data_IF_471184275832
#
_entry.id   IF_471184275832
#
_cell.length_a   1.000
_cell.length_b   1.000
_cell.length_c   1.000
_cell.angle_alpha   90.00
_cell.angle_beta   90.00
_cell.angle_gamma   90.00
#
_symmetry.space_group_name_H-M   'P 1'
#
loop_
_entity.id
_entity.type
_entity.pdbx_description
1 polymer ?
#
# COMPACT_ATOMS: atom_id res chain seq x y z
N UNK A 1 22.15 29.35 25.60
CA UNK A 1 21.53 29.87 24.36
C UNK A 1 23.14 30.04 23.56
N UNK A 2 23.16 28.98 22.83
CA UNK A 2 25.17 29.28 21.84
C UNK A 2 24.48 30.08 20.78
N UNK A 3 25.53 30.90 20.72
CA UNK A 3 25.77 32.29 19.41
C UNK A 3 25.67 31.44 18.22
N UNK A 4 25.58 30.50 18.12
CA UNK A 4 25.56 29.59 16.36
C UNK A 4 23.78 29.67 16.41
N UNK A 5 22.82 29.29 17.58
CA UNK A 5 21.20 29.33 17.18
C UNK A 5 20.49 30.21 16.85
N UNK A 6 21.50 31.56 17.36
CA UNK A 6 20.74 32.89 17.12
C UNK A 6 21.36 32.98 15.35
N UNK A 7 22.49 32.42 14.77
CA UNK A 7 22.64 32.75 13.25
C UNK A 7 21.49 31.40 12.47
N UNK A 8 21.54 30.56 12.95
CA UNK A 8 20.36 29.48 12.06
C UNK A 8 18.68 30.17 12.01
N UNK A 9 18.67 30.94 13.36
CA UNK A 9 17.14 31.26 13.32
C UNK A 9 17.05 32.49 12.32
N UNK A 10 18.17 33.51 12.51
CA UNK A 10 18.23 34.35 11.39
C UNK A 10 18.37 33.66 10.41
N UNK A 11 18.99 32.98 9.64
CA UNK A 11 19.02 32.70 8.25
C UNK A 11 17.59 32.07 8.07
N UNK A 12 16.82 31.05 8.67
CA UNK A 12 15.34 30.63 8.14
C UNK A 12 14.52 31.98 8.27
N UNK A 13 14.52 32.85 9.49
CA UNK A 13 13.77 34.33 9.20
C UNK A 13 13.87 34.63 7.90
N UNK A 14 15.24 34.88 7.41
CA UNK A 14 15.91 36.18 6.47
C UNK A 14 15.34 34.92 5.23
N UNK A 15 15.73 33.83 5.07
CA UNK A 15 14.73 32.56 3.75
C UNK A 15 13.21 32.76 3.60
N UNK A 16 12.32 32.64 4.94
CA UNK A 16 10.89 33.36 5.00
C UNK A 16 10.61 34.40 4.40
N UNK A 17 11.54 35.22 4.56
CA UNK A 17 10.91 37.05 4.75
C UNK A 17 11.85 37.19 3.15
N UNK A 18 12.84 37.42 3.07
CA UNK A 18 13.37 36.98 1.26
C UNK A 18 12.55 36.26 0.31
N UNK A 19 11.70 35.22 0.68
CA UNK A 19 10.95 34.51 -0.06
C UNK A 19 9.55 34.95 -0.32
N UNK A 20 9.47 36.48 0.14
CA UNK A 20 8.03 36.91 0.06
C UNK A 20 8.29 38.74 -0.32
N UNK A 21 7.66 38.97 -1.67
CA UNK A 21 7.16 40.33 -1.89
C UNK A 21 7.01 40.59 -3.18
N UNK A 22 8.21 40.53 -4.27
CA UNK A 22 8.24 40.77 -5.47
C UNK A 22 8.25 40.20 -6.74
N UNK A 23 7.77 38.83 -6.46
CA UNK A 23 7.55 37.95 -7.28
C UNK A 23 5.87 38.12 -8.32
N UNK A 24 6.59 37.94 -9.68
CA UNK A 24 4.54 37.98 -10.15
C UNK A 24 4.14 36.91 -9.55
N UNK A 25 2.84 36.81 -9.28
CA UNK A 25 2.12 35.70 -9.12
C UNK A 25 1.91 34.22 -10.02
N UNK A 26 1.93 33.42 -9.41
CA UNK A 26 1.85 32.50 -10.58
C UNK A 26 1.06 32.22 -11.27
N UNK A 27 1.23 31.62 -12.36
CA UNK A 27 -0.20 31.65 -13.48
C UNK A 27 -0.50 30.55 -13.07
N UNK A 28 -2.01 30.54 -13.81
CA UNK A 28 -2.93 30.35 -13.46
C UNK A 28 -3.10 28.78 -13.85
N UNK A 29 -2.26 28.38 -14.99
CA UNK A 29 -1.60 26.86 -15.29
C UNK A 29 -0.20 26.55 -14.60
N UNK A 30 0.43 27.33 -13.61
CA UNK A 30 0.86 26.92 -12.27
C UNK A 30 0.19 25.91 -11.00
N UNK A 31 -0.73 27.02 -10.88
CA UNK A 31 -1.96 26.52 -9.94
C UNK A 31 -2.81 25.38 -10.29
N UNK A 32 -3.07 25.21 -11.47
CA UNK A 32 -3.37 24.29 -11.64
C UNK A 32 -2.92 23.06 -12.34
N UNK A 33 -1.88 22.52 -12.57
CA UNK A 33 -0.59 22.14 -12.33
C UNK A 33 -0.42 21.72 -11.06
N UNK A 34 -0.11 22.55 -9.90
CA UNK A 34 -0.27 22.54 -8.69
C UNK A 34 -1.40 21.09 -8.31
N UNK A 35 -2.52 21.67 -8.31
CA UNK A 35 -4.14 20.71 -8.12
C UNK A 35 -3.63 19.21 -8.67
N UNK A 36 -3.65 19.29 -10.06
CA UNK A 36 -2.97 18.10 -10.57
C UNK A 36 -2.10 17.45 -10.18
N UNK A 37 -0.94 17.66 -9.24
CA UNK A 37 -0.05 17.41 -8.73
C UNK A 37 1.38 16.95 -9.54
N UNK A 38 1.14 17.96 -10.56
CA UNK A 38 1.95 17.41 -11.91
C UNK A 38 3.34 18.93 -11.97
N UNK A 39 3.51 19.33 -10.95
CA UNK A 39 4.82 20.65 -10.41
C UNK A 39 5.95 19.53 -9.84
N UNK A 40 6.90 20.04 -10.36
CA UNK A 40 8.27 19.20 -10.00
C UNK A 40 8.26 20.17 -8.57
N UNK A 41 9.08 19.36 -7.69
CA UNK A 41 9.35 19.69 -6.47
C UNK A 41 9.93 21.08 -5.62
N UNK A 42 10.34 21.30 -6.64
CA UNK A 42 11.09 22.95 -6.52
C UNK A 42 10.17 24.15 -6.66
N UNK A 43 9.50 23.55 -8.30
CA UNK A 43 8.18 24.82 -8.43
C UNK A 43 7.02 24.60 -7.39
N UNK A 44 6.98 23.77 -6.72
CA UNK A 44 5.54 23.25 -6.06
C UNK A 44 5.95 23.87 -4.72
N UNK A 45 7.45 24.34 -4.22
CA UNK A 45 7.24 24.40 -3.14
C UNK A 45 8.00 26.14 -3.33
N UNK A 46 7.60 26.58 -4.37
CA UNK A 46 7.59 27.92 -5.04
C UNK A 46 6.04 28.39 -4.55
N UNK A 47 5.28 27.79 -5.45
CA UNK A 47 3.70 27.91 -5.56
C UNK A 47 3.28 27.62 -4.05
N UNK A 48 3.43 26.95 -3.76
CA UNK A 48 3.37 26.90 -1.80
C UNK A 48 3.78 28.26 -1.11
N UNK A 49 4.60 28.43 -1.16
CA UNK A 49 5.21 29.80 -0.77
C UNK A 49 4.57 30.92 -0.87
N UNK A 50 3.95 31.15 -2.35
CA UNK A 50 3.09 32.38 -2.70
C UNK A 50 2.00 31.95 -1.82
N UNK A 51 1.49 30.91 -2.28
CA UNK A 51 0.00 30.46 -1.62
C UNK A 51 0.15 31.42 0.03
N UNK A 52 0.90 30.42 0.72
CA UNK A 52 1.13 31.15 2.15
C UNK A 52 1.21 32.44 2.91
N UNK A 53 1.09 33.52 1.50
CA UNK A 53 1.49 34.64 1.77
C UNK A 53 0.69 35.81 0.59
N UNK A 54 0.07 35.01 -0.26
CA UNK A 54 -1.47 35.70 -1.26
C UNK A 54 -2.57 35.41 -1.14
N UNK A 55 -3.24 35.81 -0.77
CA UNK A 55 -4.90 35.14 -0.45
C UNK A 55 -5.60 35.39 -1.64
N UNK A 56 -5.21 36.24 -2.43
CA UNK A 56 -6.02 35.85 -4.27
C UNK A 56 -5.60 34.56 -4.33
N UNK A 57 -4.53 34.39 -4.26
CA UNK A 57 -4.17 33.14 -5.06
C UNK A 57 -4.06 31.94 -4.58
N UNK A 58 -4.30 31.79 -3.59
CA UNK A 58 -4.75 31.00 -2.73
C UNK A 58 -6.59 30.94 -2.92
N UNK A 59 -7.03 31.86 -2.76
CA UNK A 59 -8.70 31.54 -3.05
C UNK A 59 -8.96 30.89 -4.52
N UNK A 60 -7.89 31.32 -5.19
CA UNK A 60 -8.11 30.47 -6.85
C UNK A 60 -7.82 29.39 -7.17
N UNK A 61 -6.35 28.92 -5.97
CA UNK A 61 -6.12 27.66 -5.43
C UNK A 61 -7.24 26.54 -5.21
N UNK A 62 -7.94 27.25 -4.10
CA UNK A 62 -9.51 26.24 -3.65
C UNK A 62 -10.51 26.29 -4.33
N UNK A 63 -10.83 27.27 -5.40
CA UNK A 63 -11.66 27.86 -6.21
C UNK A 63 -11.04 26.44 -7.73
N UNK A 64 -10.43 26.48 -7.61
CA UNK A 64 -9.60 25.22 -8.76
C UNK A 64 -9.87 23.60 -8.24
N UNK A 65 -9.38 23.51 -7.14
CA UNK A 65 -9.24 22.37 -6.25
C UNK A 65 -10.34 21.83 -5.97
N UNK A 66 -12.22 22.91 -5.60
CA UNK A 66 -13.18 22.22 -5.98
C UNK A 66 -13.80 21.69 -6.83
N UNK A 67 -13.09 22.51 -8.18
CA UNK A 67 -14.27 22.27 -9.88
C UNK A 67 -13.36 20.56 -9.93
N UNK A 68 -11.83 20.60 -10.07
CA UNK A 68 -10.89 19.54 -10.12
C UNK A 68 -12.02 18.12 -9.21
N UNK A 69 -12.62 18.61 -7.94
CA UNK A 69 -13.42 17.55 -7.48
C UNK A 69 -14.46 16.80 -7.63
N UNK A 70 -14.95 18.39 -8.43
CA UNK A 70 -16.86 18.13 -8.94
C UNK A 70 -16.27 16.70 -10.19
N UNK A 71 -15.75 17.19 -10.91
CA UNK A 71 -15.17 16.24 -12.30
C UNK A 71 -14.84 14.86 -11.71
N UNK A 72 -14.10 14.50 -10.59
CA UNK A 72 -13.85 13.42 -10.28
C UNK A 72 -15.01 12.36 -10.00
N UNK A 73 -16.24 12.89 -9.58
CA UNK A 73 -17.46 12.27 -9.12
C UNK A 73 -18.27 11.77 -9.87
N UNK A 74 -17.89 12.41 -11.14
CA UNK A 74 -18.58 12.12 -12.53
C UNK A 74 -17.93 10.57 -12.47
N UNK A 75 -17.16 9.69 -12.29
CA UNK A 75 -16.57 8.20 -12.47
C UNK A 75 -16.17 8.52 -13.72
N UNK A 76 -15.15 9.11 -14.55
CA UNK A 76 -14.46 9.01 -15.63
C UNK A 76 -12.82 9.35 -14.78
N UNK A 77 -11.88 8.32 -14.91
CA UNK A 77 -10.79 8.42 -14.03
C UNK A 77 -9.77 9.33 -15.15
N UNK A 78 -9.61 10.71 -14.34
CA UNK A 78 -8.74 11.77 -15.37
C UNK A 78 -7.53 10.94 -15.55
N UNK A 79 -7.05 10.41 -14.85
CA UNK A 79 -5.69 9.74 -14.81
C UNK A 79 -5.36 8.43 -16.52
N UNK A 80 -6.57 8.95 -17.04
CA UNK A 80 -6.68 8.10 -18.89
C UNK A 80 -5.61 8.67 -19.71
N UNK A 81 -6.09 10.08 -19.74
CA UNK A 81 -5.89 11.16 -20.90
C UNK A 81 -4.39 10.87 -21.44
N UNK A 82 -2.87 11.30 -20.11
CA UNK A 82 -1.65 11.39 -20.74
C UNK A 82 -1.27 9.82 -21.65
N UNK A 83 -1.91 8.69 -21.78
CA UNK A 83 -1.76 7.99 -22.31
C UNK A 83 -2.20 7.42 -23.43
N UNK A 84 -3.61 8.07 -23.87
CA UNK A 84 -4.25 7.80 -24.94
C UNK A 84 -3.51 9.17 -25.79
N UNK A 85 -2.72 10.11 -25.60
CA UNK A 85 -2.23 11.05 -26.76
C UNK A 85 -0.36 10.17 -27.43
N UNK A 86 -0.02 9.38 -26.24
CA UNK A 86 1.33 8.94 -26.80
C UNK A 86 0.80 7.71 -27.61
N UNK A 87 -0.41 7.02 -27.13
CA UNK A 87 -0.42 6.30 -28.12
C UNK A 87 -1.17 6.32 -29.27
N UNK A 88 -1.73 7.28 -29.85
CA UNK A 88 -2.05 7.94 -30.74
C UNK A 88 -1.00 8.80 -31.91
N UNK A 89 0.19 9.48 -31.44
CA UNK A 89 0.96 9.91 -32.11
C UNK A 89 1.98 8.13 -32.48
N UNK A 90 2.42 7.34 -31.51
CA UNK A 90 3.22 6.31 -32.31
C UNK A 90 2.03 5.46 -33.34
N UNK A 91 0.88 5.21 -33.03
CA UNK A 91 0.28 4.52 -34.39
C UNK A 91 -0.10 5.26 -35.61
N UNK A 92 0.29 6.57 -35.50
CA UNK A 92 0.26 7.54 -36.81
C UNK A 92 1.50 7.07 -37.59
N UNK A 93 2.27 7.34 -36.58
CA UNK A 93 3.87 7.10 -37.23
C UNK A 93 4.21 5.64 -37.86
N UNK A 94 3.44 4.58 -37.36
CA UNK A 94 3.50 2.96 -37.40
C UNK A 94 2.96 2.76 -38.56
N UNK A 95 1.46 3.97 -38.98
CA UNK A 95 0.78 3.57 -40.02
C UNK A 95 1.23 4.26 -41.16
N UNK A 96 2.40 5.40 -41.15
CA UNK A 96 3.13 6.08 -42.36
C UNK A 96 4.22 4.83 -42.60
N UNK A 97 5.09 4.07 -41.48
CA UNK A 97 6.09 3.12 -41.59
C UNK A 97 5.08 2.31 -42.33
N UNK A 98 4.64 1.39 -41.96
CA UNK A 98 3.65 0.08 -42.74
C UNK A 98 3.28 0.34 -44.11
N UNK A 99 2.61 1.97 -44.21
CA UNK A 99 2.48 2.45 -46.15
C UNK A 99 3.92 2.63 -46.88
N UNK A 100 5.11 2.88 -46.02
CA UNK A 100 6.30 3.02 -46.87
C UNK A 100 6.92 2.11 -46.69
N UNK A 101 6.81 0.69 -45.75
CA UNK A 101 7.20 -0.53 -46.04
C UNK A 101 6.18 -1.18 -47.36
N UNK A 102 5.02 -1.25 -46.91
CA UNK A 102 4.15 -1.69 -47.82
C UNK A 102 4.81 -1.09 -49.65
N UNK A 103 4.92 0.09 -49.74
CA UNK A 103 5.18 0.60 -51.43
C UNK A 103 6.24 0.06 -51.87
N UNK A 104 7.37 -0.37 -50.62
CA UNK A 104 8.57 -0.67 -50.98
C UNK A 104 8.54 -2.45 -50.94
N UNK A 105 7.68 -2.97 -50.60
CA UNK A 105 7.40 -4.45 -51.16
C UNK A 105 6.28 -5.36 -51.75
N UNK A 106 5.73 -4.31 -52.58
CA UNK A 106 4.83 -4.05 -53.25
C UNK A 106 5.48 -4.65 -55.15
N UNK A 107 6.38 -4.67 -54.59
CA UNK A 107 7.09 -4.76 -56.29
C UNK A 107 7.50 -6.73 -56.56
N UNK A 108 7.07 -7.40 -55.41
CA UNK A 108 7.28 -9.15 -55.59
C UNK A 108 5.57 -9.31 -56.44
N UNK A 109 6.02 -10.09 -57.43
CA UNK A 109 4.72 -10.74 -58.26
C UNK A 109 4.40 -11.90 -57.55
N UNK A 110 3.21 -11.46 -56.58
CA UNK A 110 2.80 -12.72 -55.78
C UNK A 110 1.80 -13.94 -56.85
N UNK A 111 2.28 -15.22 -56.89
CA UNK A 111 1.85 -16.22 -57.41
C UNK A 111 0.95 -16.33 -56.15
N UNK A 112 -0.29 -16.80 -56.90
CA UNK A 112 -1.53 -17.18 -56.68
C UNK A 112 -1.83 -18.82 -56.41
N UNK A 113 -1.68 -18.62 -54.66
CA UNK A 113 -1.72 -20.41 -53.97
C UNK A 113 -3.03 -20.17 -53.16
N UNK A 114 -4.10 -20.23 -53.70
CA UNK A 114 -5.47 -20.50 -53.15
C UNK A 114 -5.04 -22.15 -52.53
N UNK A 115 -5.32 -22.62 -51.06
CA UNK A 115 -6.25 -23.66 -50.42
C UNK A 115 -7.21 -22.63 -49.16
N UNK A 116 -8.51 -23.17 -49.37
CA UNK A 116 -9.62 -22.93 -48.37
C UNK A 116 -9.56 -23.81 -47.43
N UNK A 117 -9.38 -23.99 -46.41
CA UNK A 117 -9.73 -24.68 -45.24
C UNK A 117 -11.03 -24.56 -44.18
N UNK A 118 -11.85 -25.40 -44.47
CA UNK A 118 -13.09 -25.06 -44.05
C UNK A 118 -13.02 -25.75 -42.77
N UNK A 119 -13.36 -24.87 -41.43
CA UNK A 119 -13.79 -25.60 -40.50
C UNK A 119 -15.14 -25.27 -40.06
N UNK A 120 -15.56 -26.48 -40.04
CA UNK A 120 -17.10 -26.42 -39.25
C UNK A 120 -17.37 -26.13 -37.75
N UNK A 121 -18.98 -25.63 -37.58
CA UNK A 121 -19.19 -25.18 -36.24
C UNK A 121 -19.95 -26.59 -35.25
N UNK A 122 -19.19 -27.28 -34.38
CA UNK A 122 -19.86 -27.89 -33.49
C UNK A 122 -20.85 -27.53 -32.65
N UNK A 123 -21.61 -28.81 -32.29
CA UNK A 123 -23.06 -28.64 -32.12
C UNK A 123 -22.88 -28.30 -30.46
N UNK A 124 -24.35 -27.93 -30.04
CA UNK A 124 -24.21 -28.27 -28.32
C UNK A 124 -24.61 -29.27 -27.92
N UNK A 125 -23.76 -29.33 -26.66
CA UNK A 125 -24.73 -30.71 -25.64
C UNK A 125 -25.86 -30.62 -24.78
N UNK A 126 -26.25 -31.22 -24.69
CA UNK A 126 -27.41 -31.86 -24.03
C UNK A 126 -27.13 -31.44 -22.24
N UNK A 127 -28.44 -31.64 -22.03
CA UNK A 127 -28.84 -31.25 -20.26
C UNK A 127 -28.95 -32.75 -19.49
N UNK A 128 -28.52 -32.70 -18.56
CA UNK A 128 -28.65 -34.21 -17.60
C UNK A 128 -29.66 -33.84 -16.53
N UNK A 129 -30.92 -34.51 -16.11
CA UNK A 129 -31.59 -33.59 -15.07
C UNK A 129 -31.73 -34.87 -14.20
N UNK A 130 -31.19 -34.36 -12.70
CA UNK A 130 -32.31 -35.13 -11.30
C UNK A 130 -31.61 -35.96 -10.32
N UNK A 131 -31.42 -35.87 -9.22
CA UNK A 131 -32.29 -36.66 -8.26
C UNK A 131 -30.86 -37.62 -7.52
N UNK A 132 -30.50 -37.54 -6.31
CA UNK A 132 -29.67 -38.08 -5.30
C UNK A 132 -29.75 -37.79 -3.77
N UNK A 133 -30.69 -38.75 -3.06
CA UNK A 133 -31.68 -39.15 -1.89
C UNK A 133 -30.86 -38.64 -0.88
N UNK A 134 -30.68 -37.66 0.01
CA UNK A 134 -29.92 -37.60 1.94
C UNK A 134 -30.49 -38.75 2.20
N UNK A 135 -29.36 -39.68 2.96
CA UNK A 135 -30.04 -40.92 3.82
C UNK A 135 -29.61 -39.70 5.65
N UNK A 136 -30.51 -39.75 6.20
CA UNK A 136 -30.58 -39.44 7.70
C UNK A 136 -29.91 -40.20 8.79
N UNK A 137 -28.69 -40.02 9.29
CA UNK A 137 -28.12 -40.63 9.78
C UNK A 137 -28.70 -40.31 11.39
N UNK A 138 -29.13 -41.25 12.56
CA UNK A 138 -29.11 -41.39 14.08
C UNK A 138 -27.81 -41.74 14.10
N UNK A 139 -27.39 -41.27 15.54
CA UNK A 139 -26.12 -41.89 16.42
C UNK A 139 -26.57 -42.33 17.86
N UNK A 140 -26.85 -43.67 17.43
CA UNK A 140 -26.52 -44.79 18.71
C UNK A 140 -25.62 -43.93 20.04
N UNK A 141 -26.13 -44.38 20.97
CA UNK A 141 -25.26 -44.34 22.29
C UNK A 141 -24.70 -45.64 22.62
N UNK A 142 -23.45 -45.52 22.71
CA UNK A 142 -22.90 -46.93 22.97
C UNK A 142 -21.41 -46.40 23.85
N UNK A 143 -21.97 -47.07 25.16
CA UNK A 143 -20.75 -46.63 26.19
C UNK A 143 -20.13 -48.02 26.48
N UNK A 144 -18.37 -47.45 26.21
CA UNK A 144 -17.76 -48.17 26.11
C UNK A 144 -16.59 -48.24 27.67
N UNK A 145 -17.14 -48.35 28.51
CA UNK A 145 -15.77 -49.39 29.69
C UNK A 145 -14.49 -48.94 29.56
N UNK A 146 -13.98 -48.78 30.60
CA UNK A 146 -12.43 -48.35 30.86
C UNK A 146 -12.09 -50.10 31.05
N UNK A 147 -10.75 -49.81 30.11
CA UNK A 147 -9.45 -50.59 30.45
C UNK A 147 -8.08 -49.59 31.01
N UNK A 148 -7.68 -49.69 32.28
CA UNK A 148 -6.79 -48.77 32.75
C UNK A 148 -5.13 -49.92 32.34
N UNK A 149 -4.43 -49.52 30.86
CA UNK A 149 -3.31 -50.73 30.95
C UNK A 149 -2.26 -49.12 31.47
N UNK A 150 -1.74 -49.73 32.34
CA UNK A 150 -0.15 -49.63 33.25
C UNK A 150 0.45 -49.73 31.62
N UNK A 151 1.32 -48.71 31.29
CA UNK A 151 2.36 -48.72 30.11
C UNK A 151 3.19 -47.91 30.40
N UNK A 152 4.55 -48.21 30.90
CA UNK A 152 5.95 -47.08 31.41
C UNK A 152 6.25 -46.79 29.80
N UNK A 153 6.13 -45.10 30.12
CA UNK A 153 6.74 -44.19 28.76
C UNK A 153 8.14 -44.17 28.96
N UNK A 154 8.93 -45.39 28.29
CA UNK A 154 9.73 -45.30 27.86
C UNK A 154 10.13 -44.15 26.86
N UNK A 155 10.68 -43.58 27.04
CA UNK A 155 10.81 -41.48 26.28
C UNK A 155 11.10 -41.62 24.68
N UNK A 156 10.00 -42.38 24.16
CA UNK A 156 9.97 -41.73 22.46
C UNK A 156 9.96 -40.42 22.44
N UNK A 157 11.55 -39.26 22.54
CA UNK A 157 11.12 -38.27 22.29
C UNK A 157 10.97 -38.10 20.72
N UNK A 158 9.64 -38.42 20.43
CA UNK A 158 8.92 -37.76 19.15
C UNK A 158 9.22 -36.63 18.76
N UNK A 159 10.63 -36.16 18.31
CA UNK A 159 10.46 -34.69 17.75
C UNK A 159 8.99 -34.60 16.69
N UNK A 160 8.56 -34.31 16.95
CA UNK A 160 7.66 -33.48 16.71
C UNK A 160 7.99 -31.90 16.42
N UNK A 161 8.39 -31.82 15.13
CA UNK A 161 8.41 -30.91 14.48
C UNK A 161 7.09 -30.53 14.01
N UNK A 162 6.55 -29.44 14.76
CA UNK A 162 5.74 -28.72 14.66
C UNK A 162 6.06 -27.62 13.56
N UNK A 163 5.90 -28.57 11.91
CA UNK A 163 6.13 -27.49 11.21
C UNK A 163 5.43 -26.09 11.09
N UNK A 164 5.99 -25.30 12.11
CA UNK A 164 5.46 -24.05 12.38
C UNK A 164 5.46 -23.33 11.35
N UNK A 165 4.08 -23.13 11.00
CA UNK A 165 3.44 -22.49 10.19
C UNK A 165 3.99 -21.11 9.88
N UNK A 166 4.72 -20.57 8.80
CA UNK A 166 5.35 -19.61 8.50
C UNK A 166 4.30 -18.39 8.84
N UNK A 167 4.54 -17.91 9.99
CA UNK A 167 3.28 -16.36 10.97
C UNK A 167 3.95 -15.38 9.92
N UNK A 168 3.74 -14.64 9.41
CA UNK A 168 4.04 -13.28 8.90
C UNK A 168 4.31 -12.70 10.31
N UNK A 169 6.23 -12.15 10.29
CA UNK A 169 6.66 -11.19 11.51
C UNK A 169 5.29 -9.96 11.78
N UNK A 170 5.83 -9.94 13.02
CA UNK A 170 4.71 -8.94 13.69
C UNK A 170 5.48 -7.57 13.19
N UNK A 171 4.98 -6.40 14.01
CA UNK A 171 5.21 -5.36 13.49
C UNK A 171 6.58 -4.46 13.61
N UNK A 172 6.96 -5.17 15.28
CA UNK A 172 8.21 -4.63 15.51
C UNK A 172 9.26 -5.43 15.10
N UNK A 173 9.27 -6.52 14.38
CA UNK A 173 10.30 -6.90 13.59
C UNK A 173 10.26 -6.88 12.06
N UNK A 174 9.24 -6.74 11.67
CA UNK A 174 9.31 -6.05 10.18
C UNK A 174 9.90 -4.45 10.41
N UNK A 175 9.67 -3.51 11.65
CA UNK A 175 10.45 -2.30 11.60
C UNK A 175 12.04 -2.39 11.95
N UNK A 176 12.48 -3.45 12.58
CA UNK A 176 13.54 -3.70 12.66
C UNK A 176 14.28 -4.05 11.17
N UNK A 177 13.65 -5.01 10.34
CA UNK A 177 14.31 -5.24 9.48
C UNK A 177 14.55 -4.17 8.82
N UNK A 178 13.84 -3.05 8.50
CA UNK A 178 13.56 -1.78 7.37
C UNK A 178 14.54 -0.81 8.01
N UNK A 179 14.55 -0.84 9.44
CA UNK A 179 15.72 -0.29 9.98
C UNK A 179 17.25 -0.62 9.88
N UNK A 180 17.37 -1.91 10.42
CA UNK A 180 18.66 -2.83 10.36
C UNK A 180 19.77 -2.34 8.99
N UNK A 181 18.69 -1.73 8.12
CA UNK A 181 20.07 -1.34 7.15
C UNK A 181 19.91 0.42 6.64
N UNK A 182 18.79 1.09 6.90
CA UNK A 182 18.57 2.29 7.05
C UNK A 182 18.87 3.32 8.29
N UNK A 183 18.69 4.79 8.63
CA UNK A 183 17.97 5.29 9.44
C UNK A 183 16.63 5.49 9.66
N UNK A 184 16.27 5.30 10.51
CA UNK A 184 15.06 6.04 11.07
C UNK A 184 14.36 6.92 10.40
N UNK A 185 15.90 8.07 10.83
CA UNK A 185 15.70 9.47 10.91
C UNK A 185 15.39 9.72 9.26
N UNK A 186 16.30 9.33 8.49
CA UNK A 186 16.21 9.20 7.16
C UNK A 186 14.50 8.81 6.58
N UNK A 187 14.34 7.64 7.00
CA UNK A 187 12.54 6.92 6.71
C UNK A 187 11.77 7.98 7.87
N UNK A 188 11.88 8.65 8.75
CA UNK A 188 10.41 9.21 8.85
C UNK A 188 10.05 10.31 8.41
N UNK A 189 10.44 11.71 7.47
CA UNK A 189 10.06 12.67 6.65
C UNK A 189 9.35 11.88 5.25
N UNK A 190 9.47 10.52 4.77
CA UNK A 190 8.83 9.39 3.84
C UNK A 190 7.62 8.72 4.30
N UNK A 191 7.08 8.74 5.63
CA UNK A 191 6.22 7.88 6.29
C UNK A 191 4.86 9.08 6.30
N UNK A 192 3.48 8.35 5.80
CA UNK A 192 2.55 9.73 6.05
C UNK A 192 1.90 9.94 4.43
N UNK A 193 2.72 9.99 4.09
CA UNK A 193 2.78 10.55 2.47
C UNK A 193 1.43 10.23 1.77
N UNK A 194 0.94 9.36 1.86
CA UNK A 194 -0.75 8.20 1.44
C UNK A 194 -1.75 8.58 2.29
N UNK A 195 -1.99 9.90 2.59
CA UNK A 195 -3.32 10.19 2.98
C UNK A 195 -4.38 9.89 2.06
N UNK A 196 -4.94 8.30 1.70
CA UNK A 196 -6.08 8.34 0.86
C UNK A 196 -7.18 8.09 2.27
N UNK A 197 -7.84 9.19 3.07
CA UNK A 197 -9.01 9.31 3.66
C UNK A 197 -10.15 8.14 3.02
N UNK A 198 -10.92 7.35 3.78
CA UNK A 198 -12.07 6.55 3.01
C UNK A 198 -12.84 7.62 3.27
N UNK A 199 -13.58 7.87 2.11
CA UNK A 199 -14.85 8.65 1.38
C UNK A 199 -15.63 8.46 2.71
N UNK A 200 -16.41 9.42 2.92
CA UNK A 200 -17.90 9.48 4.32
C UNK A 200 -18.91 8.99 3.93
N UNK A 201 -18.58 8.34 2.69
CA UNK A 201 -19.98 7.65 1.60
C UNK A 201 -20.37 5.96 1.38
N UNK A 202 -18.85 5.55 1.46
CA UNK A 202 -18.55 4.04 1.27
C UNK A 202 -18.84 3.46 2.73
N UNK A 203 -19.26 2.31 2.42
CA UNK A 203 -19.28 1.06 3.65
C UNK A 203 -17.63 1.06 3.03
N UNK A 204 -17.08 0.56 4.61
CA UNK A 204 -15.78 0.59 4.67
C UNK A 204 -15.40 -1.18 4.55
N UNK A 205 -14.55 -1.68 3.57
CA UNK A 205 -14.29 -3.38 4.19
C UNK A 205 -13.82 -3.37 5.18
N UNK A 206 -13.95 -3.96 6.21
CA UNK A 206 -13.29 -4.33 7.60
C UNK A 206 -11.61 -4.93 7.26
N UNK A 207 -11.28 -5.41 6.23
CA UNK A 207 -9.81 -5.82 5.63
C UNK A 207 -9.24 -4.78 5.41
N UNK A 208 -10.04 -3.63 4.55
CA UNK A 208 -9.62 -2.55 4.17
C UNK A 208 -9.27 -1.46 5.13
N UNK A 209 -10.21 -1.34 6.78
CA UNK A 209 -9.66 -0.98 7.50
C UNK A 209 -8.63 -1.58 8.05
N UNK A 210 -8.45 -2.31 8.68
CA UNK A 210 -7.18 -3.03 9.23
C UNK A 210 -5.56 -3.46 8.27
N UNK A 211 -5.97 -3.16 6.91
CA UNK A 211 -4.70 -3.27 5.94
C UNK A 211 -4.35 -1.50 6.67
N UNK A 212 -5.42 -0.53 6.61
CA UNK A 212 -4.97 0.82 7.01
C UNK A 212 -4.29 0.96 7.96
N UNK A 213 -5.23 0.40 8.94
CA UNK A 213 -3.88 0.02 10.62
C UNK A 213 -3.05 0.04 10.37
N UNK A 214 -2.59 -1.23 9.74
CA UNK A 214 -1.47 -1.75 9.63
C UNK A 214 -0.16 -0.98 9.05
N UNK A 215 -0.93 -0.12 8.13
CA UNK A 215 0.10 0.89 7.01
C UNK A 215 0.52 1.78 7.96
N UNK A 216 -0.49 2.65 9.04
CA UNK A 216 -0.61 3.93 9.99
C UNK A 216 0.14 3.51 11.14
N UNK A 217 0.20 1.61 11.73
CA UNK A 217 1.33 1.15 12.97
C UNK A 217 2.42 0.98 12.48
N UNK A 218 3.05 0.48 10.67
CA UNK A 218 4.09 0.76 10.55
C UNK A 218 4.93 2.17 10.87
N UNK A 219 3.90 3.36 10.10
CA UNK A 219 3.88 4.66 10.19
C UNK A 219 4.86 4.85 11.81
N UNK A 220 4.07 4.69 12.40
CA UNK A 220 4.07 5.23 14.08
C UNK A 220 5.45 4.03 14.52
N UNK A 221 5.80 3.12 14.12
CA UNK A 221 6.61 2.12 14.67
C UNK A 221 8.07 3.14 13.90
N UNK A 222 8.44 3.70 12.98
CA UNK A 222 8.95 4.32 12.40
C UNK A 222 9.30 5.66 13.05
N UNK A 223 8.47 6.61 13.77
CA UNK A 223 8.26 7.69 14.21
C UNK A 223 9.11 7.40 15.57
N UNK A 224 8.20 6.06 16.33
CA UNK A 224 9.44 6.08 17.23
C UNK A 224 10.32 6.00 17.66
N UNK A 225 10.94 4.82 16.44
CA UNK A 225 12.56 4.59 16.38
C UNK A 225 13.45 5.82 15.82
N UNK A 226 12.66 6.76 15.15
CA UNK A 226 13.47 7.81 14.59
C UNK A 226 13.68 9.18 15.57
N UNK A 227 12.96 8.74 17.08
CA UNK A 227 12.59 10.02 18.15
C UNK A 227 11.78 10.93 17.50
N UNK A 228 10.78 10.89 16.92
CA UNK A 228 10.36 11.59 16.20
C UNK A 228 8.96 11.91 17.02
N UNK A 229 8.34 13.04 17.90
CA UNK A 229 7.27 12.65 18.85
C UNK A 229 5.99 13.54 18.34
N UNK A 230 5.94 14.23 17.88
CA UNK A 230 4.94 15.31 17.07
C UNK A 230 4.71 14.30 15.83
N UNK A 231 5.43 13.20 15.56
CA UNK A 231 4.89 12.63 14.42
C UNK A 231 4.97 11.34 14.95
N UNK A 232 5.18 10.92 15.96
CA UNK A 232 4.63 9.51 16.70
C UNK A 232 2.97 9.90 17.32
N UNK A 233 2.71 11.15 17.83
CA UNK A 233 2.07 11.31 18.67
C UNK A 233 0.30 11.88 17.45
N UNK A 234 0.63 11.96 16.27
CA UNK A 234 0.00 12.49 15.22
C UNK A 234 -0.45 10.86 14.48
N UNK A 235 0.06 10.32 14.71
CA UNK A 235 0.34 8.44 14.29
C UNK A 235 -0.61 7.79 15.10
N UNK A 236 -0.31 7.91 15.94
CA UNK A 236 -1.06 7.63 17.53
C UNK A 236 -2.25 7.78 17.31
N UNK A 237 -2.70 9.02 17.10
CA UNK A 237 -4.52 9.97 16.76
C UNK A 237 -4.70 9.40 15.61
N UNK A 238 -4.63 9.42 14.93
CA UNK A 238 -5.01 8.75 13.84
C UNK A 238 -5.20 6.99 13.59
N UNK A 239 -4.68 6.10 14.33
CA UNK A 239 -4.71 5.10 14.62
C UNK A 239 -6.43 4.79 15.07
N UNK A 240 -6.45 5.62 16.23
CA UNK A 240 -7.55 5.61 17.30
C UNK A 240 -9.15 5.26 16.39
N UNK A 241 -9.07 6.17 15.48
CA UNK A 241 -10.72 5.88 14.91
C UNK A 241 -10.70 5.02 13.98
N UNK A 242 -9.65 4.73 13.41
CA UNK A 242 -9.23 2.69 12.58
C UNK A 242 -9.56 1.88 13.51
N UNK A 243 -9.12 1.74 14.64
CA UNK A 243 -9.16 0.76 15.42
C UNK A 243 -10.75 0.97 16.21
N UNK A 244 -11.36 1.68 16.18
CA UNK A 244 -12.50 2.07 16.49
C UNK A 244 -13.93 1.11 15.62
N UNK A 245 -12.98 2.03 14.34
CA UNK A 245 -14.05 1.06 12.90
C UNK A 245 -13.72 -0.30 13.03
N UNK A 246 -12.75 -1.03 13.32
CA UNK A 246 -12.82 -2.22 13.40
C UNK A 246 -13.81 -3.63 14.12
N UNK A 247 -14.66 -3.86 13.63
CA UNK A 247 -15.72 -4.51 14.27
C UNK A 247 -14.85 -5.92 15.19
N UNK A 248 -15.40 -5.62 16.43
CA UNK A 248 -15.10 -6.54 17.88
C UNK A 248 -13.93 -5.76 18.43
N UNK A 249 -13.01 -5.04 18.14
CA UNK A 249 -11.63 -4.60 18.19
C UNK A 249 -12.43 -4.21 20.14
N UNK A 250 -11.36 -3.74 20.61
CA UNK A 250 -11.27 -3.41 22.31
C UNK A 250 -10.84 -1.64 22.06
N UNK A 251 -11.61 -1.13 23.17
CA UNK A 251 -11.21 0.31 23.17
C UNK A 251 -9.85 0.70 22.45
N UNK A 252 -9.64 2.17 22.19
CA UNK A 252 -8.79 3.13 22.02
C UNK A 252 -8.32 3.61 22.81
N UNK A 253 -7.84 3.27 24.45
CA UNK A 253 -7.62 4.03 25.64
C UNK A 253 -6.25 3.49 25.24
N UNK A 254 -5.46 2.36 24.59
CA UNK A 254 -4.22 2.25 24.47
C UNK A 254 -3.28 2.90 23.42
N UNK A 255 -4.19 3.68 22.86
CA UNK A 255 -3.51 4.53 22.10
C UNK A 255 -3.69 5.91 22.09
N UNK A 256 -5.02 6.48 23.05
CA UNK A 256 -5.17 7.58 23.50
C UNK A 256 -3.63 7.75 24.69
N UNK A 257 -3.75 6.53 25.44
CA UNK A 257 -2.82 7.15 26.78
C UNK A 257 -1.19 6.90 25.89
N UNK A 258 -0.88 6.61 24.32
CA UNK A 258 0.31 6.77 23.87
C UNK A 258 0.24 7.32 23.40
N UNK A 259 -0.54 8.21 22.91
CA UNK A 259 -1.03 9.83 22.25
C UNK A 259 -0.48 10.84 23.48
N UNK A 260 -0.70 11.03 24.71
CA UNK A 260 -0.96 11.60 26.29
C UNK A 260 0.43 11.58 26.32
N UNK A 261 1.11 10.30 26.66
CA UNK A 261 2.79 10.23 27.07
C UNK A 261 3.42 10.86 26.05
N UNK A 262 3.63 11.00 25.00
CA UNK A 262 4.15 11.62 23.56
C UNK A 262 4.05 13.15 23.82
N UNK A 263 2.84 13.80 24.24
CA UNK A 263 2.31 14.95 24.80
C UNK A 263 3.01 15.37 26.02
N UNK A 264 2.99 14.48 26.66
CA UNK A 264 3.52 14.81 28.01
C UNK A 264 5.47 14.89 28.01
N UNK A 265 5.78 14.93 26.25
CA UNK A 265 7.37 14.75 26.59
C UNK A 265 7.93 13.25 26.63
N UNK A 266 7.32 11.85 26.82
CA UNK A 266 7.88 10.97 26.99
C UNK A 266 8.70 10.81 25.58
N UNK A 267 10.17 9.93 25.63
CA UNK A 267 10.87 9.98 24.95
C UNK A 267 10.72 8.50 24.09
N UNK A 268 10.11 9.42 22.84
CA UNK A 268 9.35 8.47 21.39
C UNK A 268 10.35 6.94 21.54
N UNK A 269 11.56 6.73 21.70
CA UNK A 269 12.22 5.75 21.52
C UNK A 269 11.92 4.61 22.62
N UNK A 270 11.75 5.42 24.28
CA UNK A 270 11.31 4.21 25.33
C UNK A 270 9.59 3.92 24.78
N UNK A 271 9.18 4.73 23.73
CA UNK A 271 7.52 3.75 23.59
C UNK A 271 7.85 2.83 22.42
N UNK A 272 9.46 2.74 21.41
CA UNK A 272 9.21 1.76 20.66
C UNK A 272 8.86 0.25 21.26
N UNK A 273 8.55 -0.61 20.45
CA UNK A 273 7.98 -1.67 20.44
C UNK A 273 6.38 -1.60 21.04
N UNK A 274 5.54 -0.78 21.06
CA UNK A 274 4.39 -0.33 21.29
C UNK A 274 3.28 -0.83 20.21
N UNK A 275 3.82 -0.94 19.51
CA UNK A 275 3.69 -1.77 17.74
C UNK A 275 3.14 -3.02 18.03
N UNK A 276 3.74 -3.79 18.79
CA UNK A 276 3.31 -5.28 18.89
C UNK A 276 2.40 -5.28 20.15
N UNK A 277 2.17 -4.57 20.84
CA UNK A 277 1.31 -4.58 21.75
C UNK A 277 0.20 -3.86 21.38
N UNK A 278 0.03 -2.71 20.17
CA UNK A 278 -1.48 -2.28 19.37
C UNK A 278 -1.53 -3.50 18.47
N UNK A 279 -0.43 -4.27 18.10
CA UNK A 279 -0.96 -5.29 16.83
C UNK A 279 -1.84 -6.60 17.60
N UNK A 280 -1.90 -6.61 19.05
CA UNK A 280 -2.47 -7.17 19.74
C UNK A 280 -4.24 -7.25 20.08
N UNK A 281 -4.62 -5.62 19.85
CA UNK A 281 -5.84 -4.98 20.17
C UNK A 281 -6.72 -5.44 18.58
N UNK A 282 -5.88 -5.69 17.83
CA UNK A 282 -6.46 -6.65 16.17
C UNK A 282 -7.48 -7.73 16.47
N UNK A 283 -8.16 -7.63 15.90
CA UNK A 283 -9.46 -8.98 15.95
C UNK A 283 -8.48 -10.35 15.24
N UNK A 284 -8.49 -11.38 15.58
CA UNK A 284 -7.92 -12.69 15.13
C UNK A 284 -7.83 -12.49 13.57
N UNK A 285 -8.94 -12.47 12.85
CA UNK A 285 -9.37 -12.52 11.65
C UNK A 285 -9.13 -11.45 10.67
N UNK A 286 -8.96 -10.42 11.32
CA UNK A 286 -8.05 -8.70 10.84
C UNK A 286 -6.55 -8.85 10.86
N UNK A 287 -6.03 -9.57 11.84
CA UNK A 287 -4.62 -9.67 11.82
C UNK A 287 -3.79 -9.90 10.78
N UNK A 288 -4.39 -10.73 9.50
CA UNK A 288 -3.49 -10.83 8.09
C UNK A 288 -3.82 -9.29 7.32
N UNK A 289 -4.50 -8.95 7.24
CA UNK A 289 -4.50 -7.38 6.47
C UNK A 289 -3.76 -6.62 7.30
N UNK A 290 -4.02 -6.42 8.47
CA UNK A 290 -3.14 -5.43 9.30
C UNK A 290 -1.51 -5.79 8.99
N UNK A 291 -1.34 -7.19 8.61
CA UNK A 291 0.46 -7.45 9.17
C UNK A 291 0.20 -6.90 6.98
N UNK A 292 -0.49 -7.20 6.36
CA UNK A 292 -0.04 -7.07 4.65
C UNK A 292 0.12 -5.04 4.76
N UNK A 293 -0.54 -4.38 5.44
CA UNK A 293 -0.52 -3.04 5.58
C UNK A 293 0.84 -2.59 6.09
N UNK A 294 1.33 -3.29 7.19
CA UNK A 294 2.72 -3.38 7.81
C UNK A 294 3.91 -3.09 6.58
N UNK A 295 3.43 -4.40 6.15
CA UNK A 295 4.40 -5.32 5.24
C UNK A 295 4.71 -4.30 4.11
N UNK A 296 3.43 -4.11 3.42
CA UNK A 296 3.36 -3.47 2.35
C UNK A 296 3.97 -1.93 2.17
N UNK A 297 3.60 -1.09 3.61
CA UNK A 297 4.48 0.29 4.06
C UNK A 297 6.13 0.22 4.39
N UNK A 298 6.22 -1.07 4.95
CA UNK A 298 7.66 -0.98 4.98
C UNK A 298 8.66 -1.26 3.37
N UNK A 299 7.56 -2.19 2.64
CA UNK A 299 8.30 -2.13 1.47
C UNK A 299 8.41 -0.78 0.11
N UNK A 300 7.43 -0.24 0.74
CA UNK A 300 7.60 1.39 0.06
C UNK A 300 8.84 2.04 0.56
N UNK A 301 8.86 1.97 1.84
CA UNK A 301 10.01 2.38 2.54
C UNK A 301 10.72 1.67 2.21
N UNK A 302 11.37 0.38 1.80
CA UNK A 302 12.64 -0.26 1.52
C UNK A 302 12.79 0.26 0.20
N UNK A 303 12.02 0.49 -0.67
CA UNK A 303 12.46 0.59 -2.21
C UNK A 303 12.85 2.17 -1.99
N UNK A 304 12.38 3.12 -1.76
CA UNK A 304 13.05 4.70 -1.30
C UNK A 304 14.24 4.20 -0.30
N UNK A 305 14.62 3.74 0.35
CA UNK A 305 15.93 3.37 0.83
C UNK A 305 16.68 2.32 0.04
N UNK A 306 16.82 1.68 -0.85
CA UNK A 306 17.56 0.83 -1.43
C UNK A 306 17.54 -0.35 -0.66
N UNK A 307 16.33 -0.91 0.33
CA UNK A 307 16.79 -2.56 1.68
C UNK A 307 15.96 -2.84 0.71
N UNK A 308 17.11 -3.75 0.59
CA UNK A 308 16.19 -5.41 -0.95
C UNK A 308 16.46 -6.21 0.34
N UNK A 309 17.00 -6.48 1.70
CA UNK A 309 16.98 -7.30 2.71
C UNK A 309 15.26 -7.21 3.40
N UNK A 310 14.85 -6.09 3.67
CA UNK A 310 13.44 -6.28 3.73
C UNK A 310 12.48 -6.76 2.64
N UNK A 311 12.66 -6.33 1.65
CA UNK A 311 11.90 -7.14 0.61
C UNK A 311 12.40 -8.48 0.50
N UNK A 312 13.27 -8.97 0.64
CA UNK A 312 14.05 -10.41 0.42
C UNK A 312 13.39 -11.23 1.77
N UNK A 313 12.52 -10.80 2.67
CA UNK A 313 12.73 -11.64 4.15
C UNK A 313 11.31 -12.30 4.28
N UNK A 314 10.38 -12.88 2.70
CA UNK A 314 9.80 -13.89 2.68
C UNK A 314 8.49 -13.59 3.12
N UNK A 315 8.15 -11.83 3.00
CA UNK A 315 6.95 -12.20 3.85
C UNK A 315 5.25 -12.43 2.86
N UNK A 316 6.40 -12.22 1.21
CA UNK A 316 5.26 -12.39 0.10
C UNK A 316 4.95 -13.66 0.05
N UNK A 317 5.57 -14.23 0.96
CA UNK A 317 5.26 -16.06 0.46
C UNK A 317 4.10 -16.38 1.76
N UNK A 318 3.74 -15.25 2.70
CA UNK A 318 2.93 -15.95 3.61
C UNK A 318 1.51 -15.52 2.93
N UNK A 319 1.78 -14.17 2.70
CA UNK A 319 0.77 -13.97 1.91
C UNK A 319 -0.09 -14.42 0.24
N UNK A 320 1.13 -14.76 -0.93
CA UNK A 320 0.53 -15.31 -1.62
C UNK A 320 0.22 -16.83 -1.58
N UNK A 321 0.88 -17.52 -0.17
CA UNK A 321 0.36 -18.79 -0.48
C UNK A 321 -0.57 -19.38 0.31
N UNK A 322 -1.11 -18.64 1.87
CA UNK A 322 -2.12 -19.02 2.05
C UNK A 322 -3.28 -18.49 0.55
N UNK A 323 -4.45 -19.04 0.78
CA UNK A 323 -5.49 -18.99 0.30
C UNK A 323 -6.24 -17.26 1.12
N UNK A 324 -5.45 -16.46 1.28
CA UNK A 324 -6.02 -14.81 1.67
C UNK A 324 -7.44 -15.05 0.69
N UNK A 325 -8.56 -14.96 2.17
CA UNK A 325 -9.95 -15.08 1.52
C UNK A 325 -9.77 -14.49 0.74
N UNK A 326 -11.66 -14.78 -0.06
CA UNK A 326 -12.09 -14.38 -1.34
C UNK A 326 -12.24 -12.85 -1.00
N UNK A 327 -11.74 -12.15 0.41
CA UNK A 327 -11.89 -10.43 0.45
C UNK A 327 -10.55 -9.81 -0.04
N UNK A 328 -9.77 -10.73 -0.05
CA UNK A 328 -8.41 -9.29 -0.79
C UNK A 328 -8.73 -8.97 -2.21
N UNK A 329 -8.61 -7.86 -2.28
CA UNK A 329 -8.89 -7.39 -3.63
C UNK A 329 -7.94 -7.61 -4.54
N UNK A 330 -8.55 -8.39 -5.99
CA UNK A 330 -8.14 -9.01 -7.11
C UNK A 330 -7.08 -8.50 -7.50
N UNK A 331 -6.90 -7.06 -7.47
CA UNK A 331 -5.83 -6.14 -8.08
C UNK A 331 -4.57 -6.75 -7.32
N UNK A 332 -4.86 -5.99 -5.74
CA UNK A 332 -3.71 -6.41 -4.93
C UNK A 332 -3.29 -8.09 -5.04
N UNK A 333 -4.01 -9.15 -4.75
CA UNK A 333 -3.94 -10.57 -5.38
C UNK A 333 -3.38 -10.68 -6.68
N UNK A 334 -3.65 -10.10 -7.69
CA UNK A 334 -2.49 -10.14 -9.04
C UNK A 334 -1.09 -9.83 -8.34
N UNK A 335 -0.84 -8.37 -7.44
CA UNK A 335 0.54 -7.34 -7.72
C UNK A 335 1.02 -8.67 -6.91
N UNK A 336 0.63 -9.18 -5.19
CA UNK A 336 1.41 -10.34 -4.42
C UNK A 336 1.67 -11.62 -4.92
N UNK A 337 0.95 -11.58 -6.52
CA UNK A 337 1.41 -13.19 -7.13
C UNK A 337 2.19 -12.72 -8.08
N UNK A 338 2.33 -11.17 -9.08
CA UNK A 338 3.96 -11.03 -9.41
C UNK A 338 4.90 -10.21 -9.24
N UNK A 339 4.66 -10.39 -7.76
CA UNK A 339 5.96 -9.43 -6.74
C UNK A 339 6.54 -10.80 -6.42
N UNK A 340 5.85 -12.14 -6.06
CA UNK A 340 6.54 -13.10 -5.01
C UNK A 340 7.25 -14.03 -6.17
N UNK A 341 7.00 -13.74 -7.84
CA UNK A 341 7.95 -14.26 -8.72
C UNK A 341 9.15 -13.56 -9.56
N UNK A 342 9.00 -11.78 -9.12
CA UNK A 342 9.77 -11.17 -9.22
C UNK A 342 11.01 -11.10 -7.94
N UNK A 343 10.76 -11.11 -7.34
CA UNK A 343 11.79 -11.37 -5.94
C UNK A 343 12.22 -12.82 -5.81
N UNK A 344 12.15 -13.66 -7.21
CA UNK A 344 12.84 -15.28 -7.00
C UNK A 344 14.00 -14.18 -8.04
N UNK A 345 13.97 -13.92 -8.32
CA UNK A 345 14.83 -13.51 -9.76
C UNK A 345 16.46 -12.86 -9.14
N UNK A 346 17.48 -13.19 -9.57
CA UNK A 346 18.76 -12.86 -9.30
C UNK A 346 19.01 -11.46 -9.07
N UNK A 347 18.44 -10.77 -10.13
CA UNK A 347 18.59 -9.74 -10.47
C UNK A 347 16.48 -8.68 -9.99
N UNK A 348 17.05 -8.43 -8.72
CA UNK A 348 15.51 -7.69 -8.84
C UNK A 348 15.68 -6.12 -9.42
N UNK A 349 14.68 -5.83 -10.32
CA UNK A 349 14.06 -4.97 -10.94
C UNK A 349 12.93 -4.01 -9.51
N UNK A 350 13.78 -2.66 -9.12
CA UNK A 350 12.87 -2.06 -8.20
C UNK A 350 11.82 -1.30 -8.62
N UNK A 351 11.64 -0.95 -9.48
CA UNK A 351 10.69 0.17 -10.21
C UNK A 351 9.30 -0.95 -10.34
N UNK A 352 9.63 -2.11 -11.28
CA UNK A 352 8.67 -2.78 -11.08
C UNK A 352 7.96 -3.81 -9.93
N UNK A 353 8.67 -3.92 -8.72
CA UNK A 353 8.52 -4.02 -7.44
C UNK A 353 7.80 -2.82 -7.24
N UNK A 354 8.38 -1.91 -6.95
CA UNK A 354 7.45 -0.54 -6.62
C UNK A 354 5.99 -0.30 -7.20
N UNK A 355 6.44 -0.77 -8.25
CA UNK A 355 5.03 -0.92 -9.30
C UNK A 355 3.40 -1.57 -8.44
N UNK A 356 4.14 -2.79 -7.98
CA UNK A 356 2.90 -3.86 -7.58
C UNK A 356 2.75 -3.36 -5.96
N UNK A 357 4.41 -3.06 -5.04
CA UNK A 357 3.42 -2.48 -4.20
C UNK A 357 2.69 -1.03 -3.89
N UNK A 358 2.69 -0.76 -4.77
CA UNK A 358 1.71 1.00 -5.34
C UNK A 358 0.35 0.13 -5.36
N UNK A 359 0.16 -0.73 -6.29
CA UNK A 359 -0.95 -1.62 -6.52
C UNK A 359 -1.32 -2.22 -5.45
N UNK A 360 -0.88 -2.72 -4.51
CA UNK A 360 -1.31 -3.45 -3.18
C UNK A 360 -2.15 -2.40 -2.69
N UNK A 361 -1.13 -1.11 -2.24
CA UNK A 361 -1.34 0.02 -1.11
C UNK A 361 -2.76 0.72 -1.51
N UNK A 362 -2.59 0.65 -3.15
CA UNK A 362 -3.93 1.23 -3.57
C UNK A 362 -5.28 0.91 -3.78
N UNK A 363 -5.12 -0.12 -3.42
CA UNK A 363 -6.18 -1.76 -3.57
C UNK A 363 -7.10 -1.60 -2.44
N UNK A 364 -6.80 -1.35 -1.15
CA UNK A 364 -7.17 -1.33 0.28
C UNK A 364 -7.26 0.13 0.76
#
# INVERSE_FOLDING_TARGET
MKKDDSKLGAAIVDGLVSGTAAGECPTLEEIARLVDGSLACAERDAVLGHLAHCDDCRETFLTTAELAGTDAASGQPAARTRRRYLVSSALAAAAVLVVALSLQFSDSPTEKGLTARNVAPAAPRAAVPADGAVPRQEPAREAVVAKKKEQSPVAVREKVQVAREPYAPGTERMAGLLVGKGDAKELAPLVGVQEKSFGFTAKVDPGSVAFRFGVNLMDLQIALLAGDGDRAQAQATRLAPLLESLAGAPDAAPLERLAAKLEQGEAPASLAGSGGKLERLIPKEQVPYARLGVWAEGARLALKCGNRDYLAAGVPRYFGNQEADATIPPAAAAALKGLQQKLKRQSIDLQAVEQDVTVILASF
#
